data_IF_103443139378
#
_entry.id   IF_103443139378
#
_cell.length_a   1.000
_cell.length_b   1.000
_cell.length_c   1.000
_cell.angle_alpha   90.00
_cell.angle_beta   90.00
_cell.angle_gamma   90.00
#
_symmetry.space_group_name_H-M   'P 1'
#
loop_
_entity.id
_entity.type
_entity.pdbx_description
1 polymer ?
#
# COMPACT_ATOMS: atom_id res chain seq x y z
N UNK A 1 -10.46 -16.62 27.83
CA UNK A 1 -11.27 -15.95 26.64
C UNK A 1 -10.67 -14.30 26.82
N UNK A 2 -9.53 -14.66 26.65
CA UNK A 2 -8.68 -13.02 26.53
C UNK A 2 -8.05 -12.68 25.18
N UNK A 3 -8.00 -13.97 24.49
CA UNK A 3 -7.29 -13.88 23.04
C UNK A 3 -8.31 -13.24 22.17
N UNK A 4 -9.40 -13.49 22.13
CA UNK A 4 -10.63 -12.79 21.49
C UNK A 4 -10.32 -11.31 21.80
N UNK A 5 -10.35 -10.95 22.85
CA UNK A 5 -10.32 -9.63 23.48
C UNK A 5 -8.54 -8.46 22.53
N UNK A 6 -7.86 -9.33 22.52
CA UNK A 6 -7.08 -8.49 21.06
C UNK A 6 -7.32 -8.51 19.85
N UNK A 7 -8.13 -8.84 19.60
CA UNK A 7 -8.80 -8.77 18.12
C UNK A 7 -9.85 -7.89 17.78
N UNK A 8 -10.46 -7.81 19.42
CA UNK A 8 -12.14 -6.26 19.46
C UNK A 8 -11.55 -5.13 20.16
N UNK A 9 -10.24 -5.21 20.65
CA UNK A 9 -9.42 -4.01 21.26
C UNK A 9 -9.54 -2.12 20.28
N UNK A 10 -10.13 -2.77 19.20
CA UNK A 10 -10.18 -1.59 18.38
C UNK A 10 -9.03 -0.60 17.50
N UNK A 11 -7.80 -1.99 18.07
CA UNK A 11 -6.10 -1.60 17.76
C UNK A 11 -5.75 -2.50 16.85
N UNK A 12 -6.10 -2.17 15.53
CA UNK A 12 -6.04 -3.22 14.12
C UNK A 12 -4.31 -3.40 14.66
N UNK A 13 -3.71 -4.76 14.06
CA UNK A 13 -2.53 -4.92 14.76
C UNK A 13 -1.42 -4.09 13.62
N UNK A 14 -0.39 -3.93 13.92
CA UNK A 14 0.41 -2.68 13.18
C UNK A 14 0.53 -3.49 11.69
N UNK A 15 1.17 -4.50 11.67
CA UNK A 15 1.27 -5.43 10.42
C UNK A 15 0.03 -5.67 9.71
N UNK A 16 -1.54 -5.83 9.93
CA UNK A 16 -2.47 -5.11 9.25
C UNK A 16 -2.36 -3.89 8.82
N UNK A 17 -2.19 -2.67 9.71
CA UNK A 17 -2.49 -1.32 9.22
C UNK A 17 -1.47 -1.57 8.13
N UNK A 18 0.04 -2.28 8.13
CA UNK A 18 0.91 -2.26 6.81
C UNK A 18 0.75 -2.57 6.14
N UNK A 19 0.27 -3.65 6.21
CA UNK A 19 -0.47 -4.87 4.93
C UNK A 19 -1.47 -3.77 4.03
N UNK A 20 -2.29 -3.17 4.42
CA UNK A 20 -3.77 -2.58 3.94
C UNK A 20 -2.70 -1.33 3.66
N UNK A 21 -1.86 -0.61 3.99
CA UNK A 21 -1.14 0.62 3.47
C UNK A 21 -0.70 0.41 2.00
N UNK A 22 0.32 -1.08 1.97
CA UNK A 22 0.64 -1.59 0.83
C UNK A 22 -0.46 -1.94 -0.31
N UNK A 23 -1.74 -2.37 0.19
CA UNK A 23 -2.03 -2.22 -0.63
C UNK A 23 -2.97 -1.60 -1.32
N UNK A 24 -3.14 -0.93 -0.71
CA UNK A 24 -3.50 1.02 -1.06
C UNK A 24 -2.59 1.40 -2.17
N UNK A 25 -1.40 1.51 -2.07
CA UNK A 25 -0.05 1.68 -2.64
C UNK A 25 0.07 1.06 -4.29
N UNK A 26 -0.45 -0.30 -3.67
CA UNK A 26 -0.52 -1.02 -5.24
C UNK A 26 -1.89 -0.78 -6.00
N UNK A 27 -2.82 -0.29 -5.24
CA UNK A 27 -4.26 0.24 -6.23
C UNK A 27 -4.00 1.79 -6.76
N UNK A 28 -3.38 2.45 -6.36
CA UNK A 28 -2.79 3.73 -6.58
C UNK A 28 -1.23 4.11 -7.39
N UNK A 29 -0.67 2.92 -7.43
CA UNK A 29 0.22 2.45 -8.69
C UNK A 29 -0.20 2.40 -9.98
N UNK A 30 -1.32 1.21 -9.71
CA UNK A 30 -2.08 0.55 -11.29
C UNK A 30 -2.93 1.97 -11.55
N UNK A 31 -3.58 2.38 -10.98
CA UNK A 31 -4.33 4.11 -11.24
C UNK A 31 -3.23 4.98 -11.99
N UNK A 32 -1.82 5.00 -11.90
CA UNK A 32 -0.97 5.70 -12.64
C UNK A 32 0.29 5.00 -14.08
N UNK A 33 -0.97 3.94 -14.13
CA UNK A 33 -0.16 3.08 -15.44
C UNK A 33 1.31 2.61 -14.87
N UNK A 34 1.34 2.21 -13.93
CA UNK A 34 2.44 1.62 -12.55
C UNK A 34 1.79 0.12 -12.60
N UNK A 35 3.08 -0.80 -12.38
CA UNK A 35 2.91 -2.00 -12.23
C UNK A 35 2.13 -2.34 -10.66
N UNK A 36 1.24 -2.63 -9.81
CA UNK A 36 0.84 -2.28 -8.90
C UNK A 36 1.79 -3.45 -8.13
N UNK A 37 2.17 -4.76 -8.29
CA UNK A 37 2.79 -5.86 -7.19
C UNK A 37 4.16 -4.90 -7.76
N UNK A 38 5.00 -4.26 -8.12
CA UNK A 38 5.87 -3.89 -7.88
C UNK A 38 6.10 -2.80 -6.86
N UNK A 39 4.89 -2.15 -6.43
CA UNK A 39 4.45 -1.04 -5.47
C UNK A 39 4.04 -1.89 -4.33
N UNK A 40 3.66 -2.72 -4.19
CA UNK A 40 2.58 -3.72 -3.22
C UNK A 40 3.89 -4.01 -2.36
N UNK A 41 5.04 -4.26 -3.18
CA UNK A 41 6.17 -5.19 -2.58
C UNK A 41 7.15 -4.13 -2.09
N UNK A 42 7.13 -2.84 -2.77
CA UNK A 42 8.24 -1.80 -2.73
C UNK A 42 7.31 -1.29 -1.52
N UNK A 43 6.03 -1.35 -0.98
CA UNK A 43 5.61 -0.55 0.05
C UNK A 43 5.43 -1.55 1.24
N UNK A 44 5.38 -2.87 1.12
CA UNK A 44 5.58 -3.84 2.30
C UNK A 44 6.87 -3.61 3.15
N UNK A 45 8.07 -3.16 2.62
CA UNK A 45 9.57 -3.08 2.30
C UNK A 45 9.44 -1.28 3.15
N UNK A 46 9.18 -0.40 2.18
CA UNK A 46 9.12 1.08 2.95
C UNK A 46 8.72 1.27 3.65
N UNK A 47 7.20 0.80 3.22
CA UNK A 47 5.94 1.31 3.63
C UNK A 47 5.34 3.22 3.70
N UNK A 48 5.06 4.19 4.86
CA UNK A 48 4.62 5.30 4.09
C UNK A 48 5.66 5.97 3.10
N UNK A 49 7.13 5.12 3.45
CA UNK A 49 8.04 6.23 2.18
C UNK A 49 7.46 5.74 0.53
N UNK A 50 7.00 4.63 0.52
CA UNK A 50 6.73 3.85 -0.80
C UNK A 50 5.80 4.88 -1.40
N UNK A 51 4.81 5.60 -0.49
CA UNK A 51 3.44 6.39 -0.59
C UNK A 51 3.91 7.71 -1.44
N UNK A 52 4.61 8.14 -0.25
CA UNK A 52 4.92 9.84 -0.74
C UNK A 52 5.90 9.71 -2.47
N UNK A 53 6.95 8.79 -2.56
CA UNK A 53 7.53 8.51 -3.97
C UNK A 53 6.42 8.30 -4.94
N UNK A 54 5.65 7.38 -4.39
CA UNK A 54 4.22 6.85 -5.15
C UNK A 54 3.48 8.60 -5.68
N UNK A 55 3.32 9.32 -4.63
CA UNK A 55 1.89 10.67 -5.18
C UNK A 55 3.12 11.53 -5.85
N UNK A 56 4.03 11.53 -5.56
CA UNK A 56 5.12 12.93 -6.12
C UNK A 56 5.32 12.44 -7.64
N UNK A 57 6.07 11.10 -7.65
CA UNK A 57 5.87 11.26 -9.10
C UNK A 57 4.81 10.48 -10.35
N UNK A 58 4.97 11.77 -11.39
CA UNK A 58 3.89 12.20 -12.51
C UNK A 58 3.37 10.65 -13.06
N UNK A 59 2.10 11.10 -13.70
CA UNK A 59 1.34 9.57 -14.13
C UNK A 59 2.85 9.05 -15.74
N UNK A 60 2.89 8.14 -15.57
CA UNK A 60 3.02 7.40 -16.87
C UNK A 60 2.27 7.72 -17.74
N UNK A 61 2.53 8.31 -19.09
CA UNK A 61 1.96 8.66 -19.86
C UNK A 61 2.09 7.50 -21.18
N UNK A 62 0.80 6.82 -21.25
CA UNK A 62 0.84 5.76 -22.01
C UNK A 62 0.97 6.40 -23.45
N UNK A 63 1.80 6.24 -24.14
CA UNK A 63 2.26 6.94 -25.52
C UNK A 63 1.20 5.54 -26.33
N UNK A 64 0.11 5.73 -26.65
CA UNK A 64 -0.81 5.00 -27.38
C UNK A 64 -0.26 4.82 -28.60
N UNK A 65 0.42 4.38 -29.67
CA UNK A 65 -0.03 4.09 -30.80
C UNK A 65 -1.17 4.08 -31.58
#
# INVERSE_FOLDING_TARGET
>A
MDQIAIMADGRAPWFVGWGTLALINAGLAQGKNRSGLAWFLLSLLLGPIATLVLVLLPKVRSTLF
#
